data_IF_158775324760
#
_entry.id   IF_158775324760
#
_cell.length_a   1.000
_cell.length_b   1.000
_cell.length_c   1.000
_cell.angle_alpha   90.00
_cell.angle_beta   90.00
_cell.angle_gamma   90.00
#
_symmetry.space_group_name_H-M   'P 1'
#
loop_
_entity.id
_entity.type
_entity.pdbx_description
1 polymer ?
#
# COMPACT_ATOMS: atom_id res chain seq x y z
N UNK A 1 -19.26 4.28 -4.99
CA UNK A 1 -18.78 5.29 -4.40
C UNK A 1 -18.94 6.93 -4.63
N UNK A 2 -19.06 7.11 -6.01
CA UNK A 2 -19.33 8.70 -6.15
C UNK A 2 -20.39 9.39 -5.82
N UNK A 3 -21.06 8.07 -5.55
CA UNK A 3 -22.81 9.27 -4.60
C UNK A 3 -22.17 8.93 -3.09
N UNK A 4 -21.22 8.81 -2.84
CA UNK A 4 -21.21 8.95 -1.06
C UNK A 4 -20.04 10.52 -0.58
N UNK A 5 -19.56 10.88 -2.17
CA UNK A 5 -18.62 12.18 -2.14
C UNK A 5 -19.77 13.44 -1.51
N UNK A 6 -20.80 13.08 -2.00
CA UNK A 6 -22.10 14.00 -1.96
C UNK A 6 -22.31 14.63 0.14
N UNK A 7 -22.22 12.89 0.71
CA UNK A 7 -22.21 12.80 1.42
C UNK A 7 -21.39 13.31 3.03
N UNK A 8 -20.32 13.16 2.63
CA UNK A 8 -18.98 12.68 3.74
C UNK A 8 -18.37 14.32 2.90
N UNK A 9 -17.96 14.69 2.10
CA UNK A 9 -17.81 16.00 1.67
C UNK A 9 -16.10 15.66 1.49
N UNK A 10 -15.34 16.55 1.97
CA UNK A 10 -13.54 17.09 1.45
C UNK A 10 -13.24 15.86 2.04
N UNK A 11 -13.19 15.26 3.24
CA UNK A 11 -12.26 14.23 4.32
C UNK A 11 -11.68 12.74 2.94
N UNK A 12 -13.64 12.56 2.51
CA UNK A 12 -13.75 11.46 1.81
C UNK A 12 -12.79 11.55 0.84
N UNK A 13 -13.14 12.22 -0.04
CA UNK A 13 -11.97 12.77 -1.32
C UNK A 13 -10.83 12.77 -1.63
N UNK A 14 -10.26 13.35 -0.66
CA UNK A 14 -8.87 13.25 0.08
C UNK A 14 -8.46 11.84 0.31
N UNK A 15 -8.96 10.91 0.99
CA UNK A 15 -8.50 9.94 1.29
C UNK A 15 -8.98 9.00 0.34
N UNK A 16 -9.96 9.41 -0.84
CA UNK A 16 -9.69 8.40 -2.25
C UNK A 16 -8.77 8.64 -2.88
N UNK A 17 -8.26 9.93 -2.85
CA UNK A 17 -7.38 10.53 -4.17
C UNK A 17 -5.67 9.96 -3.83
N UNK A 18 -5.90 9.80 -2.32
CA UNK A 18 -4.54 9.53 -1.41
C UNK A 18 -4.84 8.22 -1.95
N UNK A 19 -5.36 7.15 -1.60
CA UNK A 19 -5.34 5.97 -2.39
C UNK A 19 -5.24 5.38 -3.36
N UNK A 20 -5.83 6.48 -4.08
CA UNK A 20 -5.57 6.78 -5.69
C UNK A 20 -3.77 7.38 -6.24
N UNK A 21 -3.31 7.71 -5.59
CA UNK A 21 -1.92 8.00 -5.94
C UNK A 21 -0.97 6.98 -5.14
N UNK A 22 -1.02 6.35 -4.16
CA UNK A 22 -0.26 5.15 -3.13
C UNK A 22 -0.85 3.61 -4.28
N UNK A 23 -1.82 3.13 -5.10
CA UNK A 23 -2.04 1.97 -5.97
C UNK A 23 -1.46 2.52 -7.42
N UNK A 24 -1.32 3.92 -8.04
CA UNK A 24 -1.02 4.27 -8.98
C UNK A 24 0.90 4.08 -8.65
N UNK A 25 1.46 4.58 -7.42
CA UNK A 25 2.84 4.20 -7.10
C UNK A 25 3.63 2.92 -7.04
N UNK A 26 2.44 2.03 -6.46
CA UNK A 26 2.39 0.20 -5.98
C UNK A 26 2.24 -0.27 -7.82
N UNK A 27 1.67 0.27 -8.85
CA UNK A 27 1.93 -0.36 -10.12
C UNK A 27 3.12 0.37 -10.65
N UNK A 28 3.76 1.87 -10.79
CA UNK A 28 4.59 2.02 -11.43
C UNK A 28 6.11 1.42 -10.50
N UNK A 29 5.91 0.89 -8.96
CA UNK A 29 7.18 0.37 -8.73
C UNK A 29 7.07 -1.29 -8.98
N UNK A 30 5.47 -2.04 -9.41
CA UNK A 30 5.78 -3.08 -9.70
C UNK A 30 6.35 -2.46 -11.53
N UNK A 31 6.02 -1.78 -12.42
CA UNK A 31 6.57 -1.61 -13.94
C UNK A 31 8.13 -1.17 -13.90
N UNK A 32 8.64 -1.13 -12.84
CA UNK A 32 10.24 -0.34 -12.14
C UNK A 32 10.85 -1.60 -12.23
N UNK A 33 10.16 -2.77 -11.19
CA UNK A 33 10.76 -4.41 -11.10
C UNK A 33 10.87 -4.73 -12.58
N UNK A 34 9.77 -4.78 -13.15
CA UNK A 34 9.69 -5.53 -14.32
C UNK A 34 10.77 -5.22 -15.57
N UNK A 35 11.15 -4.04 -15.74
CA UNK A 35 12.13 -3.38 -16.38
C UNK A 35 13.68 -3.48 -16.17
N UNK A 36 13.45 -3.69 -14.60
CA UNK A 36 14.89 -4.20 -13.94
C UNK A 36 15.71 -2.71 -13.94
N UNK A 37 14.45 -1.48 -13.52
CA UNK A 37 14.88 -0.39 -13.06
C UNK A 37 16.09 -0.04 -12.18
N UNK A 38 17.15 0.75 -11.72
CA UNK A 38 18.27 0.38 -11.14
C UNK A 38 17.64 1.03 -9.55
N UNK A 39 16.74 1.69 -9.23
CA UNK A 39 15.74 1.87 -8.51
C UNK A 39 14.86 1.03 -7.96
N UNK A 40 14.13 0.05 -8.58
CA UNK A 40 13.10 -0.78 -8.42
C UNK A 40 12.89 -1.16 -7.02
N UNK A 41 13.89 -1.84 -6.54
CA UNK A 41 14.04 -2.54 -5.21
C UNK A 41 13.69 -1.47 -4.33
N UNK A 42 14.46 -0.15 -4.32
CA UNK A 42 14.02 0.67 -3.70
C UNK A 42 12.59 1.52 -3.65
N UNK A 43 12.22 1.64 -4.78
CA UNK A 43 10.47 2.10 -5.23
C UNK A 43 9.67 1.17 -4.51
N UNK A 44 10.00 -0.33 -4.84
CA UNK A 44 9.09 -1.35 -4.32
C UNK A 44 9.42 -1.02 -2.79
N UNK A 45 9.81 -0.70 -2.18
CA UNK A 45 9.78 -0.64 -0.72
C UNK A 45 9.01 0.28 -0.11
N UNK A 46 9.47 1.23 -0.61
CA UNK A 46 8.76 2.67 -0.38
C UNK A 46 7.05 2.47 -0.55
N UNK A 47 6.84 2.00 -1.84
CA UNK A 47 5.25 1.40 -2.39
C UNK A 47 4.59 0.36 -1.30
N UNK A 48 5.33 -0.41 -0.61
CA UNK A 48 5.15 -1.24 -0.06
C UNK A 48 4.71 -0.56 1.38
N UNK A 49 5.51 0.30 1.67
CA UNK A 49 5.34 1.17 3.43
C UNK A 49 4.56 1.81 3.49
N UNK A 50 4.29 2.74 2.22
CA UNK A 50 3.16 3.78 1.69
C UNK A 50 1.65 2.98 1.76
N UNK A 51 1.71 1.65 1.46
CA UNK A 51 0.21 0.83 1.03
C UNK A 51 0.04 0.64 2.94
N UNK A 52 0.77 0.00 2.98
CA UNK A 52 0.83 -0.49 4.85
C UNK A 52 0.41 0.83 5.63
N UNK A 53 0.73 1.99 5.49
CA UNK A 53 0.55 3.33 6.23
C UNK A 53 -1.02 3.81 5.61
N UNK A 54 -0.70 3.55 4.67
CA UNK A 54 -2.35 4.08 3.85
C UNK A 54 -4.08 3.17 4.72
N UNK A 55 -3.53 2.10 4.61
CA UNK A 55 -4.11 0.86 5.49
C UNK A 55 -4.65 1.12 6.74
N UNK A 56 -3.03 1.35 7.91
CA UNK A 56 -3.43 2.01 8.93
C UNK A 56 -4.34 3.07 8.98
N UNK A 57 -4.28 4.30 8.11
CA UNK A 57 -4.98 4.94 8.18
C UNK A 57 -6.36 4.65 7.92
N UNK A 58 -6.50 4.58 6.63
CA UNK A 58 -7.88 3.89 6.51
C UNK A 58 -8.65 3.35 7.38
N UNK A 59 -8.08 2.24 8.07
CA UNK A 59 -8.89 1.20 9.04
C UNK A 59 -8.78 1.64 10.79
N UNK A 60 -8.31 2.85 10.81
CA UNK A 60 -8.14 3.27 12.31
C UNK A 60 -8.82 4.67 12.59
N UNK A 61 -9.32 5.74 11.00
CA UNK A 61 -9.70 6.71 11.12
C UNK A 61 -11.38 6.31 10.67
N UNK A 62 -12.21 7.18 10.65
CA UNK A 62 -13.76 7.55 10.21
C UNK A 62 -13.78 7.88 8.99
N UNK A 63 -13.00 8.33 8.02
CA UNK A 63 -12.81 9.11 7.35
C UNK A 63 -13.31 8.77 5.80
N UNK A 64 -13.06 7.26 6.00
CA UNK A 64 -13.72 6.18 4.52
C UNK A 64 -14.62 4.99 5.38
N UNK A 65 -15.28 4.99 3.79
CA UNK A 65 -16.89 4.41 4.41
C UNK A 65 -16.43 2.54 4.67
N UNK A 66 -17.05 1.94 5.67
CA UNK A 66 -17.16 0.50 6.56
C UNK A 66 -17.66 0.26 6.84
N UNK A 67 -18.44 -1.02 6.20
CA UNK A 67 -18.94 -2.25 6.42
C UNK A 67 -18.70 -3.22 7.13
N UNK A 68 -18.09 -3.76 7.94
CA UNK A 68 -17.03 -4.58 8.49
C UNK A 68 -18.18 -4.53 9.80
N UNK A 69 -17.77 -6.22 10.11
CA UNK A 69 -18.86 -6.00 11.56
C UNK A 69 -17.51 -5.60 12.62
N UNK A 70 -18.26 -5.12 14.24
CA UNK A 70 -17.27 -4.86 14.79
C UNK A 70 -16.22 -5.55 15.41
N UNK A 71 -15.12 -5.36 15.68
CA UNK A 71 -14.02 -6.39 15.83
C UNK A 71 -13.43 -6.56 14.56
N UNK A 72 -13.71 -6.64 14.04
CA UNK A 72 -13.14 -7.25 12.28
C UNK A 72 -11.58 -6.05 11.70
N UNK A 73 -11.59 -4.94 12.60
CA UNK A 73 -10.85 -4.07 11.72
C UNK A 73 -9.72 -4.37 12.12
N UNK A 74 -9.37 -4.98 13.16
CA UNK A 74 -8.15 -5.32 13.86
C UNK A 74 -7.32 -6.36 13.02
N UNK A 75 -8.18 -7.74 12.46
CA UNK A 75 -8.25 -9.09 11.90
C UNK A 75 -7.69 -8.67 10.79
N UNK A 76 -8.74 -7.30 9.55
CA UNK A 76 -8.24 -7.01 8.84
C UNK A 76 -7.35 -6.31 8.49
N UNK A 77 -6.30 -5.52 9.47
CA UNK A 77 -5.70 -4.71 9.68
C UNK A 77 -4.21 -5.38 9.90
N UNK A 78 -4.38 -6.55 10.51
CA UNK A 78 -3.38 -7.79 11.24
C UNK A 78 -2.81 -8.23 9.31
N UNK A 79 -4.07 -8.87 9.29
CA UNK A 79 -3.57 -9.81 8.01
C UNK A 79 -2.65 -8.70 6.69
N UNK A 80 -3.31 -7.60 6.37
CA UNK A 80 -2.96 -6.40 5.26
C UNK A 80 -1.61 -6.41 5.65
N UNK A 81 -0.75 -5.78 6.77
CA UNK A 81 0.29 -5.50 7.30
C UNK A 81 1.07 -6.80 6.96
N UNK A 82 0.35 -7.96 7.91
CA UNK A 82 1.13 -9.50 7.38
C UNK A 82 2.06 -9.34 5.70
N UNK A 83 0.95 -8.74 5.07
CA UNK A 83 1.18 -9.15 3.67
C UNK A 83 1.95 -8.19 3.43
N UNK A 84 2.12 -6.77 3.62
CA UNK A 84 3.19 -5.89 3.55
C UNK A 84 4.38 -6.52 3.92
N UNK A 85 4.50 -7.15 5.14
CA UNK A 85 5.54 -6.89 6.09
C UNK A 85 6.31 -8.61 5.39
N UNK A 86 5.71 -9.38 4.75
CA UNK A 86 5.86 -10.21 4.23
C UNK A 86 7.44 -10.24 3.04
N UNK A 87 6.61 -8.81 2.26
CA UNK A 87 6.90 -9.03 0.83
C UNK A 87 7.98 -7.97 0.70
N UNK A 88 8.40 -7.01 1.85
CA UNK A 88 9.03 -6.16 2.13
C UNK A 88 10.37 -7.13 2.91
N UNK A 89 10.33 -7.85 3.31
CA UNK A 89 10.95 -8.93 4.10
C UNK A 89 11.69 -9.48 2.91
N UNK A 90 11.29 -10.19 1.76
CA UNK A 90 11.61 -10.56 0.56
C UNK A 90 12.32 -9.60 -0.10
N UNK A 91 11.68 -8.38 -0.58
CA UNK A 91 12.94 -7.32 -0.79
C UNK A 91 14.53 -6.78 0.02
N UNK A 92 13.92 -7.54 0.92
CA UNK A 92 15.55 -6.71 2.09
C UNK A 92 16.27 -7.92 1.79
N UNK A 93 15.57 -9.05 2.37
CA UNK A 93 16.57 -10.73 2.45
C UNK A 93 17.16 -11.05 1.15
N UNK A 94 16.29 -10.82 -0.19
CA UNK A 94 16.64 -12.21 -1.16
C UNK A 94 17.44 -11.95 -1.94
N UNK A 95 18.43 -12.61 -1.68
CA UNK A 95 19.95 -13.15 -2.38
C UNK A 95 19.56 -13.01 -3.82
N UNK A 96 18.52 -13.68 -4.38
CA UNK A 96 17.97 -13.43 -5.64
C UNK A 96 17.66 -12.18 -5.92
N UNK A 97 17.17 -11.17 -4.98
CA UNK A 97 16.57 -9.97 -5.72
C UNK A 97 17.68 -9.19 -5.73
N UNK A 98 19.02 -9.28 -4.52
CA UNK A 98 19.82 -8.39 -4.52
C UNK A 98 21.10 -8.89 -5.98
N UNK A 99 20.77 -10.31 -6.67
CA UNK A 99 22.27 -10.58 -7.78
C UNK A 99 21.20 -10.27 -8.95
N UNK A 100 19.73 -10.37 -9.13
CA UNK A 100 18.92 -9.60 -9.95
C UNK A 100 19.25 -7.65 -10.63
N UNK A 101 19.28 -6.62 -9.50
CA UNK A 101 18.97 -6.01 -9.43
C UNK A 101 20.70 -4.87 -9.04
N UNK A 102 21.71 -6.16 -8.88
CA UNK A 102 23.31 -5.62 -8.63
C UNK A 102 23.22 -5.12 -7.42
N UNK A 103 22.70 -5.22 -6.38
CA UNK A 103 22.83 -4.85 -5.06
C UNK A 103 23.85 -5.22 -4.20
N UNK A 104 24.73 -4.67 -3.93
CA UNK A 104 25.83 -5.65 -2.74
C UNK A 104 25.18 -6.35 -1.45
#
# INVERSE_FOLDING_TARGET
MLNRLAIRGWPFALVLLLRVVVTAFGIAAGLALLRRHPAAVTIAKASLVASAATDVFVYTTPYFPNNRMPGDTTIVLAVSLAYHAIWLTYLFRSKRVRKTYGLA
#
